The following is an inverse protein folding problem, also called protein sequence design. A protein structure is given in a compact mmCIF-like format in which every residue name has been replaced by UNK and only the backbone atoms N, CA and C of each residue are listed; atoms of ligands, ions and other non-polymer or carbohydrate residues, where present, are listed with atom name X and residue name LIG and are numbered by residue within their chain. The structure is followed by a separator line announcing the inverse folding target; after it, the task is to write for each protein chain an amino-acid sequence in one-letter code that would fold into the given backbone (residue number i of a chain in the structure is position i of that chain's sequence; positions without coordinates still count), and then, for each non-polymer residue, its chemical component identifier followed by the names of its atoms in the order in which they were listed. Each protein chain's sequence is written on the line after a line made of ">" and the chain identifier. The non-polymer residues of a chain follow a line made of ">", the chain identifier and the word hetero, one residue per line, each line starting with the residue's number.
data_IF_134683787836
#
_entry.id   IF_134683787836
#
_cell.length_a   1.000
_cell.length_b   1.000
_cell.length_c   1.000
_cell.angle_alpha   90.00
_cell.angle_beta   90.00
_cell.angle_gamma   90.00
#
_symmetry.space_group_name_H-M   'P 1'
#
loop_
_entity.id
_entity.type
_entity.pdbx_description
1 polymer ?
#
# COMPACT_ATOMS: atom_id res chain seq x y z
N UNK A 1 6.35 -2.10 -22.45
CA UNK A 1 5.10 -2.26 -22.33
C UNK A 1 5.13 -1.51 -21.33
N UNK A 2 4.11 -0.12 -21.89
CA UNK A 2 3.67 1.09 -21.01
C UNK A 2 2.92 0.36 -19.78
N UNK A 3 3.27 1.01 -18.59
CA UNK A 3 2.37 1.02 -17.83
C UNK A 3 1.04 1.61 -17.50
N UNK A 4 0.81 3.00 -18.96
CA UNK A 4 -0.56 3.49 -18.68
C UNK A 4 -1.37 2.61 -19.60
N UNK A 5 -1.36 1.64 -20.39
CA UNK A 5 -2.37 0.73 -20.95
C UNK A 5 -2.97 -0.15 -19.26
N UNK A 6 -2.67 -0.30 -18.40
CA UNK A 6 -3.56 -1.02 -17.11
C UNK A 6 -4.50 0.41 -16.55
N UNK A 7 -4.57 1.36 -16.43
CA UNK A 7 -5.70 2.05 -15.73
C UNK A 7 -5.93 2.94 -17.01
N UNK A 8 -7.69 2.44 -16.88
CA UNK A 8 -8.53 3.41 -17.70
C UNK A 8 -9.23 4.91 -16.78
N UNK A 9 -8.26 5.95 -17.54
CA UNK A 9 -8.51 7.24 -16.71
C UNK A 9 -9.87 7.63 -16.90
N UNK A 10 -10.39 7.58 -18.03
CA UNK A 10 -11.75 7.98 -18.28
C UNK A 10 -13.16 6.82 -17.34
N UNK A 11 -13.08 6.20 -17.03
CA UNK A 11 -13.79 5.44 -16.65
C UNK A 11 -13.27 4.80 -15.11
N UNK A 12 -12.04 5.38 -14.61
CA UNK A 12 -11.32 5.14 -13.27
C UNK A 12 -11.34 3.72 -13.23
N UNK A 13 -11.39 2.69 -14.38
CA UNK A 13 -11.16 1.27 -14.78
C UNK A 13 -9.83 0.51 -14.63
N UNK A 14 -9.29 -0.47 -13.76
CA UNK A 14 -8.28 -1.46 -13.99
C UNK A 14 -8.41 -2.11 -14.96
N UNK A 15 -7.85 -2.49 -16.14
CA UNK A 15 -7.97 -3.55 -17.19
C UNK A 15 -7.23 -4.82 -16.95
N UNK A 16 -6.12 -4.56 -16.26
CA UNK A 16 -5.34 -5.74 -15.29
C UNK A 16 -4.78 -5.41 -14.38
N UNK A 17 -5.10 -6.09 -13.34
CA UNK A 17 -4.88 -5.55 -11.50
C UNK A 17 -3.66 -6.54 -11.15
N UNK A 18 -2.78 -6.23 -10.62
CA UNK A 18 -1.38 -6.84 -9.97
C UNK A 18 -1.67 -6.76 -9.00
N UNK A 19 -1.28 -8.15 -8.34
CA UNK A 19 -1.38 -8.25 -6.65
C UNK A 19 0.21 -7.90 -5.71
N UNK A 20 -0.48 -6.91 -4.64
CA UNK A 20 1.03 -6.51 -3.53
C UNK A 20 1.32 -7.87 -3.28
N UNK A 21 1.01 -9.06 -3.24
CA UNK A 21 1.77 -10.42 -2.82
C UNK A 21 2.87 -9.98 -3.51
N UNK A 22 3.28 -9.61 -4.81
CA UNK A 22 4.46 -9.86 -5.12
C UNK A 22 5.81 -8.75 -5.09
N UNK A 23 4.97 -7.75 -4.11
CA UNK A 23 6.16 -6.98 -3.57
C UNK A 23 6.56 -7.27 -2.34
N UNK A 24 5.50 -8.46 -1.56
CA UNK A 24 5.98 -9.22 0.01
C UNK A 24 7.42 -9.72 -0.28
N UNK A 25 7.98 -9.89 -1.11
CA UNK A 25 9.03 -10.83 -1.51
C UNK A 25 10.34 -9.94 -1.08
N UNK A 26 10.13 -8.44 -1.13
CA UNK A 26 11.36 -7.46 -1.36
C UNK A 26 11.51 -7.05 0.32
N UNK A 27 11.42 -7.96 1.06
CA UNK A 27 12.10 -7.48 2.91
C UNK A 27 13.12 -6.65 3.07
N UNK A 28 13.81 -6.34 1.81
CA UNK A 28 14.39 -5.39 2.18
C UNK A 28 14.27 -3.49 1.59
N UNK A 29 12.69 -3.77 1.01
CA UNK A 29 12.28 -2.11 0.78
C UNK A 29 11.86 -1.22 1.94
N UNK A 30 12.87 -0.16 1.86
CA UNK A 30 12.44 1.17 2.54
C UNK A 30 11.42 2.26 1.95
N UNK A 31 11.38 1.76 0.78
CA UNK A 31 10.37 2.97 0.32
C UNK A 31 9.54 2.30 -0.92
N UNK A 32 8.50 2.14 -0.66
CA UNK A 32 7.61 1.73 -1.80
C UNK A 32 6.24 2.58 -1.70
N UNK A 33 6.68 3.27 -3.16
CA UNK A 33 5.61 4.25 -3.72
C UNK A 33 4.92 3.68 -5.25
N UNK A 34 3.70 3.10 -4.81
CA UNK A 34 3.04 2.39 -5.99
C UNK A 34 1.74 3.19 -6.53
N UNK A 35 1.30 4.47 -5.84
CA UNK A 35 0.31 5.23 -6.04
C UNK A 35 0.03 5.23 -7.22
N UNK A 36 -1.42 5.60 -7.66
CA UNK A 36 -2.05 5.76 -9.03
C UNK A 36 -1.61 4.96 -9.93
N UNK A 37 -1.88 3.22 -9.12
CA UNK A 37 -1.58 2.45 -10.02
C UNK A 37 -2.65 1.12 -9.85
N UNK A 38 -2.75 0.12 -10.78
CA UNK A 38 -3.60 -0.57 -10.55
C UNK A 38 -3.30 -1.91 -9.90
N UNK A 39 -2.63 -1.88 -8.72
CA UNK A 39 -2.52 -2.82 -7.81
C UNK A 39 -3.53 -2.86 -6.87
N UNK A 40 -3.78 -4.36 -6.76
CA UNK A 40 -4.50 -4.54 -5.38
C UNK A 40 -4.10 -5.20 -5.05
N UNK A 41 -5.17 -6.40 -3.92
CA UNK A 41 -4.86 -6.83 -2.78
C UNK A 41 -4.80 -6.36 -1.16
N UNK A 42 -4.43 -7.64 -0.47
CA UNK A 42 -4.68 -6.91 1.19
C UNK A 42 -3.42 -6.47 1.41
N UNK A 43 -3.68 -5.33 2.61
CA UNK A 43 -2.91 -4.46 2.85
C UNK A 43 -1.70 -5.24 3.72
N UNK A 44 -1.99 -6.80 4.33
CA UNK A 44 -1.66 -7.41 5.36
C UNK A 44 -0.38 -8.43 4.24
N UNK A 45 -0.79 -7.83 2.73
CA UNK A 45 0.53 -8.89 1.81
C UNK A 45 1.56 -8.21 2.67
N UNK A 46 1.84 -6.92 2.75
CA UNK A 46 3.22 -6.25 3.02
C UNK A 46 3.92 -6.06 4.60
N UNK A 47 3.05 -6.73 5.46
CA UNK A 47 3.01 -6.90 6.94
C UNK A 47 4.74 -7.55 7.20
N UNK A 48 5.13 -8.40 6.00
CA UNK A 48 6.62 -8.84 6.12
C UNK A 48 8.35 -7.59 5.88
N UNK A 49 7.37 -6.24 5.19
CA UNK A 49 8.38 -5.49 5.11
C UNK A 49 8.85 -4.41 6.23
N UNK A 50 9.26 -5.02 7.14
CA UNK A 50 9.73 -4.21 8.22
C UNK A 50 10.67 -3.26 8.30
N UNK A 51 11.15 -2.73 7.02
CA UNK A 51 12.46 -2.11 6.48
C UNK A 51 11.55 -0.89 6.12
N UNK A 52 9.83 -0.76 5.89
CA UNK A 52 9.94 0.56 5.16
C UNK A 52 9.59 1.27 6.18
N UNK A 53 10.37 2.55 5.15
CA UNK A 53 10.38 3.76 6.22
C UNK A 53 8.92 4.80 5.70
N UNK A 54 8.80 4.64 3.98
CA UNK A 54 7.92 5.88 3.45
C UNK A 54 6.76 4.72 2.59
N UNK A 55 5.53 4.29 2.60
CA UNK A 55 4.45 3.80 1.93
C UNK A 55 3.75 4.37 1.60
N UNK A 56 3.31 4.91 0.02
CA UNK A 56 2.45 5.31 -0.63
C UNK A 56 1.82 4.67 -1.81
N UNK A 57 0.33 4.67 -0.98
CA UNK A 57 -1.00 3.14 -1.65
C UNK A 57 -1.93 4.24 -2.16
N UNK A 58 -1.45 5.94 -2.49
CA UNK A 58 -2.52 6.59 -3.05
C UNK A 58 -3.27 6.03 -4.25
N UNK A 59 -4.72 6.26 -4.10
CA UNK A 59 -5.73 5.61 -5.13
C UNK A 59 -5.25 4.70 -5.92
N UNK A 60 -4.93 3.32 -5.20
CA UNK A 60 -4.97 1.86 -5.96
C UNK A 60 -6.05 1.22 -5.30
N UNK A 61 -6.21 -0.18 -5.20
CA UNK A 61 -7.34 -1.35 -5.31
C UNK A 61 -6.99 -1.79 -3.83
N UNK A 62 -5.96 -1.55 -3.42
CA UNK A 62 -5.76 -2.14 -1.90
C UNK A 62 -6.50 -1.80 -0.98
N UNK A 63 -7.01 -3.20 -0.36
CA UNK A 63 -8.15 -3.17 0.70
C UNK A 63 -7.78 -3.87 2.26
N UNK A 64 -8.62 -4.09 2.98
CA UNK A 64 -8.10 -4.40 4.34
C UNK A 64 -7.86 -3.64 5.20
N UNK A 65 -7.47 -4.37 6.54
CA UNK A 65 -7.09 -3.72 7.49
C UNK A 65 -6.28 -3.12 8.13
N UNK A 66 -6.24 -1.75 8.67
CA UNK A 66 -5.38 -0.52 8.96
C UNK A 66 -4.06 -1.07 10.05
N UNK A 67 -4.79 -2.16 10.89
CA UNK A 67 -4.18 -3.22 11.81
C UNK A 67 -2.79 -3.68 11.27
N UNK A 68 -2.82 -3.69 9.66
CA UNK A 68 -2.18 -4.53 8.77
C UNK A 68 -0.23 -3.68 8.69
N UNK A 69 -0.19 -2.74 9.06
CA UNK A 69 0.92 -1.22 9.26
C UNK A 69 1.13 -1.33 10.29
N UNK A 70 0.64 -2.15 11.40
CA UNK A 70 1.34 -2.01 12.91
C UNK A 70 2.49 -2.47 12.96
N UNK A 71 2.96 -3.53 12.15
CA UNK A 71 4.41 -3.98 12.40
C UNK A 71 5.51 -3.35 11.36
N UNK A 72 5.15 -2.15 10.78
CA UNK A 72 5.81 -1.49 10.09
C UNK A 72 6.43 -0.18 10.90
N UNK A 73 6.87 -0.41 12.16
CA UNK A 73 7.44 0.71 13.04
C UNK A 73 8.39 1.24 12.91
N UNK A 74 9.04 1.47 11.78
CA UNK A 74 9.82 2.16 10.69
C UNK A 74 9.60 3.28 10.10
N UNK A 75 7.93 3.43 9.69
CA UNK A 75 7.21 4.32 8.83
C UNK A 75 7.39 5.59 9.81
N UNK A 76 7.73 6.39 8.61
CA UNK A 76 7.88 7.95 8.96
C UNK A 76 6.95 8.63 7.83
N UNK A 77 5.75 8.19 6.87
CA UNK A 77 4.93 8.28 6.19
C UNK A 77 4.29 7.04 5.31
N UNK A 78 3.19 7.32 5.60
CA UNK A 78 1.92 6.83 5.18
C UNK A 78 0.90 7.15 4.19
N UNK A 79 0.70 6.77 3.12
CA UNK A 79 -0.59 7.42 2.41
C UNK A 79 -1.12 6.61 1.64
N UNK A 80 -2.19 6.94 2.32
CA UNK A 80 -3.58 5.31 2.31
C UNK A 80 -5.09 5.88 1.50
N UNK A 81 -4.78 7.40 0.87
CA UNK A 81 -6.01 8.26 0.65
C UNK A 81 -6.30 7.55 -0.64
N UNK A 82 -7.59 7.56 -1.32
CA UNK A 82 -8.16 6.62 -2.08
C UNK A 82 -7.95 5.23 -2.42
N UNK A 83 -8.08 4.62 -1.29
CA UNK A 83 -7.74 2.90 -0.77
C UNK A 83 -8.63 2.21 -0.31
N UNK A 84 -9.55 0.66 -0.28
CA UNK A 84 -10.21 0.60 0.42
C UNK A 84 -9.31 0.03 1.55
N UNK A 85 -8.57 0.49 1.77
CA UNK A 85 -8.44 0.12 3.77
C UNK A 85 -9.45 0.57 4.68
N UNK A 86 -9.55 -0.09 5.53
CA UNK A 86 -10.56 0.83 6.56
C UNK A 86 -10.00 0.11 8.00
N UNK A 87 -10.61 0.64 9.37
CA UNK A 87 -10.07 -0.07 10.17
C UNK A 87 -9.83 1.40 11.38
N UNK A 88 -9.93 1.11 12.51
CA UNK A 88 -9.50 1.94 14.01
C UNK A 88 -8.00 2.41 13.72
N UNK A 89 -7.90 4.26 13.80
CA UNK A 89 -6.90 4.64 13.79
C UNK A 89 -6.15 4.80 14.99
N UNK A 90 -6.44 4.14 16.39
CA UNK A 90 -5.66 3.26 17.28
C UNK A 90 -4.58 2.01 16.77
N UNK A 91 -5.19 1.55 15.51
CA UNK A 91 -4.03 0.51 14.77
C UNK A 91 -2.67 1.13 14.49
N UNK A 92 -2.97 2.67 14.45
CA UNK A 92 -1.36 3.41 14.06
C UNK A 92 -0.71 3.85 14.82
N UNK A 93 -1.26 3.64 16.43
CA UNK A 93 -0.48 3.70 17.54
C UNK A 93 1.23 3.33 18.08
N UNK A 94 1.36 2.34 17.34
CA UNK A 94 2.93 1.48 17.39
C UNK A 94 3.59 2.23 16.32
N UNK A 95 2.91 2.82 15.38
CA UNK A 95 3.50 4.01 14.46
C UNK A 95 4.45 5.38 14.86
N UNK A 96 5.35 5.61 16.03
CA UNK A 96 5.47 6.56 17.07
C UNK A 96 6.41 7.13 15.83
N UNK A 97 7.00 7.14 14.80
CA UNK A 97 7.89 7.77 13.53
C UNK A 97 7.22 8.05 12.44
N UNK A 98 5.90 7.82 12.66
CA UNK A 98 4.77 8.35 11.51
C UNK A 98 4.34 10.37 11.62
N UNK A 99 5.12 11.25 11.00
CA UNK A 99 4.48 12.30 10.85
C UNK A 99 3.49 12.92 9.64
#
# INVERSE_FOLDING_TARGET
>A
MSLRALWDYDSGRCLAAINLTSVALLTRLTHLDISRTCIQGKLSSISSLASLVHLNLEATQVDGALTSVATLTNLTYLNLYDTQVGGDLASVSPLVKLR
#
